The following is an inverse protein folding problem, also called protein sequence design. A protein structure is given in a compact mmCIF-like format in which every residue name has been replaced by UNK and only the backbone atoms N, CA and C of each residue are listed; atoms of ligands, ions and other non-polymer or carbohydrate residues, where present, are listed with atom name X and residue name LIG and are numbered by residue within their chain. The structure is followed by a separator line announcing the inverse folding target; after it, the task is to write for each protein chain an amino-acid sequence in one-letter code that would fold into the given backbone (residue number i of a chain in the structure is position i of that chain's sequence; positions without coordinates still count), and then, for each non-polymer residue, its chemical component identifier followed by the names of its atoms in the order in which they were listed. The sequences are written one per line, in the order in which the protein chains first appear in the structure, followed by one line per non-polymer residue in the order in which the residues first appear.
data_IF_184828927255
#
_entry.id   IF_184828927255
#
_cell.length_a   1.000
_cell.length_b   1.000
_cell.length_c   1.000
_cell.angle_alpha   90.00
_cell.angle_beta   90.00
_cell.angle_gamma   90.00
#
_symmetry.space_group_name_H-M   'P 1'
#
loop_
_entity.id
_entity.type
_entity.pdbx_description
1 polymer ?
#
# COMPACT_ATOMS: atom_id res chain seq x y z
N UNK A 1 15.14 8.76 -4.93
CA UNK A 1 14.25 8.03 -4.66
C UNK A 1 15.25 7.20 -3.85
N UNK A 2 15.14 6.31 -2.69
CA UNK A 2 15.19 5.84 -1.31
C UNK A 2 16.08 4.48 -1.79
N UNK A 3 17.08 4.30 -1.96
CA UNK A 3 17.88 3.00 -2.33
C UNK A 3 17.43 2.04 -1.92
N UNK A 4 16.98 0.87 -3.14
CA UNK A 4 16.21 -0.54 -2.83
C UNK A 4 16.90 -1.70 -2.14
N UNK A 5 18.35 -1.04 -1.74
CA UNK A 5 19.20 -2.05 -0.87
C UNK A 5 18.47 -1.67 0.69
N UNK A 6 17.95 -0.46 0.89
CA UNK A 6 18.11 -0.28 2.61
C UNK A 6 16.44 -0.28 2.65
N UNK A 7 15.74 -0.60 1.83
CA UNK A 7 14.09 -1.26 2.22
C UNK A 7 14.48 -2.56 1.87
N UNK A 8 14.82 -3.11 0.81
CA UNK A 8 15.54 -4.85 1.42
C UNK A 8 15.94 -5.02 2.08
N UNK A 9 16.60 -4.37 3.25
CA UNK A 9 16.77 -4.83 4.36
C UNK A 9 15.83 -5.31 5.30
N UNK A 10 14.69 -4.23 5.00
CA UNK A 10 13.81 -3.92 6.40
C UNK A 10 12.68 -5.52 5.99
N UNK A 11 12.49 -5.30 4.30
CA UNK A 11 11.76 -6.53 3.94
C UNK A 11 12.32 -7.71 3.92
N UNK A 12 13.72 -8.22 4.11
CA UNK A 12 14.91 -9.44 4.67
C UNK A 12 14.41 -9.78 5.66
N UNK A 13 14.65 -8.33 7.11
CA UNK A 13 14.84 -8.67 8.43
C UNK A 13 13.15 -9.42 8.42
N UNK A 14 12.08 -9.24 7.76
CA UNK A 14 10.94 -9.85 7.76
C UNK A 14 10.49 -11.10 7.29
N UNK A 15 11.12 -11.16 6.15
CA UNK A 15 10.92 -11.86 5.14
C UNK A 15 12.15 -13.63 5.65
N UNK A 16 13.46 -13.18 6.16
CA UNK A 16 14.56 -14.16 5.76
C UNK A 16 14.14 -15.07 7.47
N UNK A 17 12.85 -15.11 7.78
CA UNK A 17 12.70 -15.93 9.17
C UNK A 17 12.14 -17.42 8.39
N UNK A 18 12.92 -17.83 7.72
CA UNK A 18 12.63 -19.12 7.37
C UNK A 18 13.29 -20.04 8.61
N UNK A 19 12.99 -20.11 9.55
CA UNK A 19 12.85 -20.97 10.52
C UNK A 19 11.76 -21.39 11.46
N UNK A 20 11.36 -22.42 11.49
CA UNK A 20 10.12 -23.34 11.64
C UNK A 20 9.60 -22.54 13.47
N UNK A 21 9.30 -21.91 13.70
CA UNK A 21 9.18 -20.70 14.94
C UNK A 21 7.73 -20.11 14.98
N UNK A 22 6.85 -21.00 15.85
CA UNK A 22 5.04 -20.83 16.52
C UNK A 22 4.63 -19.74 16.20
N UNK A 23 3.47 -20.13 15.06
CA UNK A 23 2.77 -18.73 14.23
C UNK A 23 2.15 -17.60 14.94
N UNK A 24 1.69 -17.86 16.69
CA UNK A 24 1.47 -17.07 17.09
C UNK A 24 2.06 -15.69 17.69
N UNK A 25 3.65 -15.95 18.01
CA UNK A 25 4.22 -14.98 18.09
C UNK A 25 4.53 -14.30 17.07
N UNK A 26 4.66 -14.97 15.45
CA UNK A 26 4.55 -13.85 14.21
C UNK A 26 3.29 -13.34 14.09
N UNK A 27 2.22 -13.99 14.50
CA UNK A 27 0.66 -12.95 14.47
C UNK A 27 1.07 -11.82 14.98
N UNK A 28 1.77 -11.86 16.57
CA UNK A 28 1.76 -10.81 17.65
C UNK A 28 2.91 -10.18 17.30
N UNK A 29 4.02 -9.78 16.67
CA UNK A 29 4.68 -9.20 16.11
C UNK A 29 4.11 -8.12 15.00
N UNK A 30 3.60 -9.30 13.80
CA UNK A 30 2.73 -8.22 12.99
C UNK A 30 2.16 -7.60 13.70
N UNK A 31 0.56 -7.75 14.36
CA UNK A 31 0.04 -6.94 15.13
C UNK A 31 0.70 -5.27 15.45
N UNK A 32 2.41 -5.51 16.36
CA UNK A 32 2.58 -4.68 16.77
C UNK A 32 3.28 -3.93 15.87
N UNK A 33 3.57 -4.61 14.76
CA UNK A 33 4.26 -3.52 14.33
C UNK A 33 3.23 -2.98 13.00
N UNK A 34 2.47 -3.21 12.73
CA UNK A 34 1.30 -2.43 12.04
C UNK A 34 0.53 -1.40 12.63
N UNK A 35 0.11 -1.76 13.97
CA UNK A 35 -0.16 -0.49 15.24
C UNK A 35 1.11 0.66 15.18
N UNK A 36 2.14 0.12 15.51
CA UNK A 36 3.25 1.21 15.30
C UNK A 36 3.33 1.97 14.07
N UNK A 37 3.39 1.24 13.10
CA UNK A 37 3.17 2.28 11.59
C UNK A 37 2.08 3.17 11.05
N UNK A 38 0.92 2.50 11.67
CA UNK A 38 -0.67 2.71 11.81
C UNK A 38 -0.52 4.57 12.61
N UNK A 39 0.05 4.47 13.19
CA UNK A 39 0.23 5.26 14.74
C UNK A 39 1.23 6.48 14.09
N UNK A 40 2.24 6.11 13.70
CA UNK A 40 3.05 6.60 13.10
C UNK A 40 2.59 7.31 12.31
N UNK A 41 2.37 6.95 11.11
CA UNK A 41 1.68 7.83 9.84
C UNK A 41 0.28 8.71 10.04
N UNK A 42 -0.21 8.15 11.28
CA UNK A 42 -1.50 8.83 11.68
C UNK A 42 -1.18 10.61 12.23
N UNK A 43 0.37 10.61 12.97
CA UNK A 43 0.84 11.28 13.61
C UNK A 43 1.89 12.05 13.06
N UNK A 44 2.18 11.86 11.11
CA UNK A 44 2.32 12.76 10.28
C UNK A 44 4.19 12.17 10.55
N UNK A 45 4.24 11.73 11.09
CA UNK A 45 5.64 11.28 11.06
C UNK A 45 6.45 10.18 10.03
N UNK A 46 5.83 9.92 9.18
CA UNK A 46 5.81 9.12 8.10
C UNK A 46 5.19 9.36 7.33
N UNK A 47 5.34 9.30 5.59
CA UNK A 47 4.40 9.74 4.51
C UNK A 47 3.68 8.55 4.29
N UNK A 48 2.25 9.06 3.43
CA UNK A 48 1.77 7.55 2.57
C UNK A 48 2.26 7.02 1.86
N UNK A 49 3.25 7.55 1.11
CA UNK A 49 4.02 6.48 0.90
C UNK A 49 5.05 5.34 1.14
N UNK A 50 5.37 5.96 2.50
CA UNK A 50 6.46 5.27 3.70
C UNK A 50 4.90 4.35 3.99
N UNK A 51 4.12 4.42 4.38
CA UNK A 51 2.71 3.68 5.17
C UNK A 51 2.48 3.23 4.23
N UNK A 52 2.28 2.86 2.79
CA UNK A 52 1.88 2.01 2.53
C UNK A 52 3.01 1.14 1.63
N UNK A 53 3.82 1.62 1.64
CA UNK A 53 5.36 0.36 1.39
C UNK A 53 5.14 -0.58 2.57
N UNK A 54 5.20 0.41 4.51
CA UNK A 54 5.05 -0.89 5.34
C UNK A 54 3.96 -1.62 4.93
N UNK A 55 2.79 -1.41 4.77
CA UNK A 55 1.60 -2.52 4.24
C UNK A 55 1.83 -3.32 3.30
N UNK A 56 3.06 -2.86 2.31
CA UNK A 56 3.10 -4.01 1.19
C UNK A 56 4.28 -4.73 1.94
N UNK A 57 5.26 -4.87 2.81
CA UNK A 57 6.18 -5.11 3.43
C UNK A 57 5.67 -6.44 4.57
N UNK A 58 4.45 -5.94 5.42
CA UNK A 58 3.80 -6.56 5.88
C UNK A 58 2.79 -7.65 5.27
N UNK A 59 2.67 -7.63 4.81
CA UNK A 59 1.47 -8.54 3.35
C UNK A 59 2.30 -9.37 2.49
N UNK A 60 3.55 -9.30 2.99
CA UNK A 60 4.71 -10.47 1.99
C UNK A 60 4.90 -9.42 0.92
N UNK A 61 4.59 -8.50 0.18
CA UNK A 61 5.26 -8.34 -1.00
C UNK A 61 6.53 -7.66 -1.05
N UNK A 62 7.44 -7.77 -1.91
CA UNK A 62 8.49 -7.43 -2.40
C UNK A 62 8.63 -7.02 -3.99
N UNK A 63 9.96 -6.62 -4.24
CA UNK A 63 10.43 -6.36 -5.41
C UNK A 63 11.28 -7.51 -6.40
N UNK A 64 11.28 -8.98 -5.64
CA UNK A 64 12.17 -9.69 -5.74
C UNK A 64 10.75 -10.76 -6.66
N UNK A 65 9.53 -10.55 -6.32
CA UNK A 65 8.64 -11.72 -7.26
C UNK A 65 7.39 -10.70 -7.81
N UNK A 66 7.66 -10.76 -9.11
CA UNK A 66 6.51 -10.15 -9.83
C UNK A 66 5.24 -10.77 -9.79
N UNK A 67 4.86 -11.56 -8.89
CA UNK A 67 3.52 -12.09 -9.19
C UNK A 67 3.10 -11.18 -7.17
N UNK A 68 4.29 -10.88 -6.58
CA UNK A 68 3.91 -10.79 -5.32
C UNK A 68 4.32 -8.90 -5.13
N UNK A 69 4.49 -8.26 -6.51
CA UNK A 69 4.97 -6.68 -6.73
C UNK A 69 3.84 -5.84 -5.36
N UNK A 70 4.54 -4.85 -4.75
CA UNK A 70 3.94 -3.77 -4.25
C UNK A 70 2.87 -2.99 -4.82
N UNK A 71 1.65 -3.06 -3.95
CA UNK A 71 0.66 -2.78 -4.61
C UNK A 71 -0.14 -1.09 -4.68
N UNK A 72 0.41 -0.15 -5.34
CA UNK A 72 -0.55 1.18 -5.05
C UNK A 72 -1.69 1.48 -5.55
N UNK A 73 -2.47 2.40 -4.89
CA UNK A 73 -3.84 2.90 -5.22
C UNK A 73 -3.44 3.93 -6.83
N UNK A 74 -4.17 4.20 -7.81
CA UNK A 74 -3.93 5.21 -8.38
C UNK A 74 -4.79 6.51 -7.73
N UNK A 75 -4.46 7.71 -8.32
CA UNK A 75 -4.56 8.96 -7.15
C UNK A 75 -5.47 9.70 -7.84
N UNK A 76 -4.39 10.02 -9.31
CA UNK A 76 -5.35 10.65 -9.66
C UNK A 76 -6.85 10.07 -10.89
N UNK A 77 -7.64 10.87 -11.37
CA UNK A 77 -8.72 10.65 -12.15
C UNK A 77 -8.47 11.14 -13.56
N UNK A 78 -7.96 12.64 -13.70
CA UNK A 78 -8.05 12.87 -14.77
C UNK A 78 -6.20 13.03 -15.19
N UNK A 79 -6.00 12.63 -16.28
CA UNK A 79 -5.32 12.55 -17.34
C UNK A 79 -5.27 13.13 -18.47
N UNK A 80 -6.37 13.85 -19.25
CA UNK A 80 -6.35 14.21 -20.56
C UNK A 80 -6.26 15.89 -20.74
N UNK A 81 -6.75 16.34 -19.46
CA UNK A 81 -6.33 17.82 -19.30
C UNK A 81 -5.03 18.47 -18.90
N UNK A 82 -4.64 19.88 -19.98
CA UNK A 82 -3.41 20.19 -20.04
C UNK A 82 -2.68 20.58 -18.61
N UNK A 83 -3.88 21.04 -18.05
CA UNK A 83 -3.24 21.11 -16.30
C UNK A 83 -4.08 20.65 -15.79
N UNK A 84 -3.74 19.92 -14.35
CA UNK A 84 -4.27 20.11 -13.33
C UNK A 84 -4.74 20.52 -12.00
N UNK A 85 -5.75 21.08 -11.34
CA UNK A 85 -5.96 21.46 -10.19
C UNK A 85 -6.19 21.07 -9.17
N UNK A 86 -5.14 20.68 -8.55
CA UNK A 86 -4.83 20.01 -7.14
C UNK A 86 -5.81 20.08 -6.11
N UNK A 87 -6.92 21.65 -6.47
CA UNK A 87 -7.83 21.58 -5.24
C UNK A 87 -9.31 21.37 -5.45
N UNK A 88 -9.11 20.79 -6.65
CA UNK A 88 -10.43 20.44 -7.63
C UNK A 88 -10.38 18.82 -6.61
N UNK A 89 -11.92 18.30 -5.79
CA UNK A 89 -11.97 16.61 -5.35
C UNK A 89 -11.82 16.17 -6.76
N UNK A 90 -12.59 16.15 -7.93
CA UNK A 90 -12.96 15.63 -9.08
C UNK A 90 -11.94 14.92 -9.79
N UNK A 91 -10.69 15.30 -9.25
CA UNK A 91 -9.56 15.14 -10.66
C UNK A 91 -8.51 14.05 -9.66
N UNK A 92 -9.39 13.93 -8.15
CA UNK A 92 -8.82 12.46 -7.62
C UNK A 92 -10.16 10.87 -7.30
N UNK A 93 -8.89 9.74 -7.78
CA UNK A 93 -9.71 8.75 -7.46
C UNK A 93 -10.47 8.40 -6.48
N UNK A 94 -12.00 7.79 -6.35
CA UNK A 94 -12.85 7.71 -5.16
C UNK A 94 -12.08 6.82 -4.74
N UNK A 95 -11.01 6.29 -3.29
CA UNK A 95 -10.86 5.30 -2.93
C UNK A 95 -11.42 4.42 -2.07
N UNK A 96 -12.95 4.94 -2.23
CA UNK A 96 -13.69 3.78 -1.23
C UNK A 96 -14.05 3.47 -2.04
N UNK A 97 -14.00 3.36 -3.39
CA UNK A 97 -14.46 2.26 -4.49
C UNK A 97 -13.31 1.29 -4.90
N UNK A 98 -13.55 0.35 -5.57
CA UNK A 98 -12.19 -0.40 -6.42
C UNK A 98 -12.42 0.15 -7.77
N UNK A 99 -11.05 -0.34 -7.95
CA UNK A 99 -10.96 0.23 -9.57
C UNK A 99 -11.98 0.01 -10.53
N UNK A 100 -13.13 -0.66 -11.04
CA UNK A 100 -13.70 -1.06 -11.80
C UNK A 100 -15.37 -0.46 -11.40
N UNK A 101 -15.53 -0.11 -10.02
CA UNK A 101 -16.62 0.91 -10.27
C UNK A 101 -16.35 2.80 -9.47
N UNK A 102 -15.68 2.86 -10.26
CA UNK A 102 -14.87 4.29 -10.77
C UNK A 102 -16.40 5.21 -11.28
N UNK A 103 -16.76 4.43 -12.11
CA UNK A 103 -18.10 4.80 -13.50
C UNK A 103 -19.33 4.13 -12.78
N UNK A 104 -20.71 4.87 -12.91
CA UNK A 104 -21.95 4.01 -12.94
C UNK A 104 -22.05 2.77 -13.82
N UNK A 105 -21.87 2.75 -14.77
CA UNK A 105 -21.14 1.72 -15.43
C UNK A 105 -20.93 0.28 -14.89
N UNK A 106 -19.42 0.69 -14.52
CA UNK A 106 -18.63 -0.20 -13.63
C UNK A 106 -19.10 -0.41 -12.37
N UNK A 107 -19.97 -0.03 -11.56
CA UNK A 107 -20.74 -0.02 -10.75
C UNK A 107 -21.73 -0.82 -10.63
N UNK A 108 -22.54 -0.82 -11.67
CA UNK A 108 -23.74 -2.25 -12.30
C UNK A 108 -22.89 -3.08 -12.20
N UNK A 109 -21.95 -3.12 -13.63
CA UNK A 109 -21.65 -4.14 -13.93
C UNK A 109 -20.67 -5.25 -12.84
N UNK A 110 -20.38 -4.63 -11.53
CA UNK A 110 -19.67 -5.58 -10.05
C UNK A 110 -21.22 -5.93 -9.37
N UNK A 111 -21.92 -5.28 -9.52
CA UNK A 111 -23.27 -5.99 -8.82
C UNK A 111 -23.71 -7.03 -9.36
N UNK A 112 -23.44 -7.65 -11.09
CA UNK A 112 -24.02 -8.56 -11.49
C UNK A 112 -23.18 -9.85 -11.28
#
# INVERSE_FOLDING_TARGET
FPDSASYNRLSTTIISGSLKQDNIEQSRLFRIMAQSFSKRWQNGEISNFQYLMHLNTLAGRGYNDLTQYPVFPWVLADYESDTLDLSDPKIYRKLDKPMGCQTAEGEEEFRK
#
